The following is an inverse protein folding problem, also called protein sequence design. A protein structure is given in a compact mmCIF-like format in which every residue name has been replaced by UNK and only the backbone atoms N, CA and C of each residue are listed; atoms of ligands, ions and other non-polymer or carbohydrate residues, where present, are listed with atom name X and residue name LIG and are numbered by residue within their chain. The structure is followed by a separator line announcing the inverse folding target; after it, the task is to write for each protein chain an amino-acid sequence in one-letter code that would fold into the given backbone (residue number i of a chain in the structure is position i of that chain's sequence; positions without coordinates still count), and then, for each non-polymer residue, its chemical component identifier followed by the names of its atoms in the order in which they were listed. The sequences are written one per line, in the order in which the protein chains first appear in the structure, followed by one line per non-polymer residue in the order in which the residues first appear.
data_IF_106828858147
#
_entry.id   IF_106828858147
#
_cell.length_a   1.000
_cell.length_b   1.000
_cell.length_c   1.000
_cell.angle_alpha   90.00
_cell.angle_beta   90.00
_cell.angle_gamma   90.00
#
_symmetry.space_group_name_H-M   'P 1'
#
loop_
_entity.id
_entity.type
_entity.pdbx_description
1 polymer ?
#
# COMPACT_ATOMS: atom_id res chain seq x y z
N UNK A 1 74.86 -23.16 -0.24
CA UNK A 1 73.68 -23.08 -1.62
C UNK A 1 73.35 -24.20 -1.30
N UNK A 2 72.07 -24.60 -0.56
CA UNK A 2 71.39 -26.03 -0.51
C UNK A 2 69.92 -25.73 -1.52
N UNK A 3 70.06 -26.73 -2.74
CA UNK A 3 69.50 -26.84 -3.56
C UNK A 3 68.10 -27.61 -2.39
N UNK A 4 66.93 -27.04 -2.61
CA UNK A 4 65.72 -28.00 -2.39
C UNK A 4 65.76 -29.16 -3.21
N UNK A 5 64.99 -30.68 -2.95
CA UNK A 5 64.84 -31.61 -4.11
C UNK A 5 63.73 -30.94 -4.97
N UNK A 6 63.51 -31.23 -6.19
CA UNK A 6 62.21 -30.53 -7.12
C UNK A 6 60.75 -31.37 -6.33
N UNK A 7 60.99 -32.33 -6.07
CA UNK A 7 60.01 -33.41 -5.63
C UNK A 7 59.33 -32.31 -4.22
N UNK A 8 60.01 -31.96 -3.19
CA UNK A 8 59.63 -30.78 -2.34
C UNK A 8 58.74 -29.67 -2.60
N UNK A 9 59.68 -29.36 -3.64
CA UNK A 9 59.03 -28.11 -4.33
C UNK A 9 57.59 -28.50 -5.30
N UNK A 10 57.40 -29.23 -5.74
CA UNK A 10 56.30 -29.57 -5.98
C UNK A 10 55.32 -29.93 -4.87
N UNK A 11 55.51 -30.93 -4.24
CA UNK A 11 54.57 -30.88 -2.94
C UNK A 11 53.79 -29.63 -2.53
N UNK A 12 54.94 -28.67 -2.06
CA UNK A 12 54.71 -27.63 -1.85
C UNK A 12 54.20 -26.74 -2.34
N UNK A 13 54.42 -26.44 -3.92
CA UNK A 13 53.16 -25.95 -4.68
C UNK A 13 52.14 -26.51 -4.97
N UNK A 14 51.70 -28.40 -4.82
CA UNK A 14 50.52 -28.77 -5.18
C UNK A 14 49.94 -28.35 -3.48
N UNK A 15 50.23 -28.42 -2.54
CA UNK A 15 49.64 -28.36 -1.14
C UNK A 15 49.03 -26.31 -0.85
N UNK A 16 49.67 -25.79 -1.97
CA UNK A 16 49.44 -24.29 -1.67
C UNK A 16 47.76 -24.35 -2.84
N UNK A 17 48.29 -24.80 -4.05
CA UNK A 17 46.81 -25.01 -5.21
C UNK A 17 45.46 -25.56 -4.30
N UNK A 18 46.11 -26.76 -3.59
CA UNK A 18 44.36 -27.28 -2.82
C UNK A 18 43.97 -26.50 -2.03
N UNK A 19 45.08 -25.36 -1.23
CA UNK A 19 44.66 -24.38 -0.10
C UNK A 19 43.83 -23.49 -0.56
N UNK A 20 44.43 -23.07 -1.81
CA UNK A 20 43.68 -22.07 -2.87
C UNK A 20 42.19 -22.23 -3.61
N UNK A 21 42.29 -23.82 -4.06
CA UNK A 21 40.89 -24.49 -4.14
C UNK A 21 39.85 -24.68 -3.36
N UNK A 22 40.47 -25.00 -2.18
CA UNK A 22 39.37 -25.04 -0.72
C UNK A 22 39.02 -23.65 -0.53
N UNK A 23 39.71 -22.28 -0.56
CA UNK A 23 39.41 -21.15 -0.64
C UNK A 23 37.88 -20.76 -1.46
N UNK A 24 38.60 -21.18 -2.60
CA UNK A 24 37.87 -20.75 -3.87
C UNK A 24 36.27 -21.78 -4.27
N UNK A 25 36.43 -23.24 -3.47
CA UNK A 25 35.27 -23.60 -2.98
C UNK A 25 34.58 -23.31 -1.95
N UNK A 26 35.18 -22.54 -0.80
CA UNK A 26 34.30 -22.34 0.62
C UNK A 26 33.33 -20.41 -0.43
N UNK A 27 34.01 -20.17 -1.10
CA UNK A 27 33.80 -18.84 -1.68
C UNK A 27 32.40 -18.98 -2.40
N UNK A 28 32.80 -20.24 -3.39
CA UNK A 28 31.54 -20.61 -4.01
C UNK A 28 29.97 -20.86 -3.69
N UNK A 29 30.62 -21.77 -2.75
CA UNK A 29 29.66 -21.89 -2.10
C UNK A 29 28.75 -21.11 -1.16
N UNK A 30 29.10 -19.53 -0.60
CA UNK A 30 28.52 -18.82 0.33
C UNK A 30 28.46 -17.73 -0.80
N UNK A 31 28.83 -17.41 -2.34
CA UNK A 31 27.84 -16.75 -3.46
C UNK A 31 26.79 -17.82 -3.39
N UNK A 32 26.87 -18.91 -3.51
CA UNK A 32 25.69 -19.38 -4.08
C UNK A 32 24.31 -19.35 -3.23
N UNK A 33 24.63 -19.56 -1.76
CA UNK A 33 23.73 -19.07 -0.63
C UNK A 33 23.11 -17.61 -0.73
N UNK A 34 23.89 -16.92 -0.71
CA UNK A 34 23.25 -15.76 -0.83
C UNK A 34 22.70 -15.11 -2.61
N UNK A 35 23.08 -15.75 -3.47
CA UNK A 35 22.32 -15.88 -4.68
C UNK A 35 20.76 -16.42 -4.74
N UNK A 36 21.14 -17.61 -3.83
CA UNK A 36 19.72 -18.50 -3.84
C UNK A 36 18.55 -17.60 -2.80
N UNK A 37 19.36 -16.95 -1.63
CA UNK A 37 18.14 -15.88 -0.65
C UNK A 37 17.89 -14.74 -1.71
N UNK A 38 18.66 -14.34 -2.46
CA UNK A 38 18.06 -13.07 -3.15
C UNK A 38 17.05 -13.45 -4.38
N UNK A 39 17.22 -15.03 -4.89
CA UNK A 39 16.63 -15.41 -6.31
C UNK A 39 14.95 -16.02 -5.55
N UNK A 40 14.99 -15.76 -4.25
CA UNK A 40 13.86 -16.61 -2.82
C UNK A 40 13.05 -15.27 -2.32
N UNK A 41 13.17 -14.24 -2.92
CA UNK A 41 12.58 -12.87 -2.10
C UNK A 41 11.65 -12.88 -3.16
N UNK A 42 10.42 -12.59 -2.56
CA UNK A 42 8.96 -11.97 -2.96
C UNK A 42 9.23 -10.63 -3.05
N UNK A 43 8.80 -9.33 -3.72
CA UNK A 43 8.31 -8.25 -3.77
C UNK A 43 7.10 -8.16 -3.94
N UNK A 44 6.42 -7.39 -3.66
CA UNK A 44 4.75 -7.52 -3.85
C UNK A 44 4.64 -5.51 -4.33
N UNK A 45 3.68 -5.48 -5.95
CA UNK A 45 3.27 -4.18 -5.52
C UNK A 45 1.60 -3.77 -5.84
N UNK A 46 1.07 -3.46 -5.44
CA UNK A 46 0.08 -2.51 -5.12
C UNK A 46 -0.60 -1.98 -6.53
N UNK A 47 -1.31 -2.05 -7.38
CA UNK A 47 -1.36 -1.27 -8.65
C UNK A 47 -2.76 -0.07 -7.82
N UNK A 48 -2.23 1.01 -8.16
CA UNK A 48 -3.34 2.12 -7.80
C UNK A 48 -5.14 1.82 -8.86
N UNK A 49 -5.52 2.11 -8.46
CA UNK A 49 -7.44 1.58 -8.14
C UNK A 49 -8.16 3.32 -9.06
N UNK A 50 -8.67 3.10 -9.71
CA UNK A 50 -9.35 4.45 -10.20
C UNK A 50 -11.02 4.05 -9.09
N UNK A 51 -11.49 5.00 -8.41
CA UNK A 51 -12.89 5.09 -7.92
C UNK A 51 -13.43 6.79 -7.92
N UNK A 52 -14.95 6.29 -8.50
CA UNK A 52 -15.29 7.42 -8.75
C UNK A 52 -16.56 7.80 -7.47
N UNK A 53 -17.22 8.71 -7.03
CA UNK A 53 -18.00 9.17 -6.59
C UNK A 53 -19.35 10.19 -7.26
N UNK A 54 -20.47 9.42 -6.91
CA UNK A 54 -21.17 10.67 -7.15
C UNK A 54 -22.28 10.67 -5.93
N UNK A 55 -22.76 11.27 -5.96
CA UNK A 55 -24.00 12.01 -4.69
C UNK A 55 -24.50 13.54 -5.10
N UNK A 56 -26.07 12.75 -5.03
CA UNK A 56 -27.32 13.38 -5.56
C UNK A 56 -27.81 14.23 -4.18
N UNK A 57 -28.30 15.82 -4.19
CA UNK A 57 -29.07 16.25 -2.76
C UNK A 57 -28.73 15.69 -1.54
N UNK A 58 -27.47 15.76 -1.70
CA UNK A 58 -26.39 15.82 -0.49
C UNK A 58 -27.36 16.33 0.77
N UNK A 59 -27.83 15.51 1.86
CA UNK A 59 -28.51 15.98 3.08
C UNK A 59 -27.49 15.29 4.30
N UNK A 60 -26.41 14.36 4.25
CA UNK A 60 -26.16 13.77 4.90
C UNK A 60 -25.25 12.65 4.43
N UNK A 61 -24.84 11.88 5.40
CA UNK A 61 -23.98 10.63 5.23
C UNK A 61 -24.47 9.71 4.05
N UNK A 62 -23.51 9.73 2.96
CA UNK A 62 -23.93 9.11 1.67
C UNK A 62 -23.49 7.71 2.20
N UNK A 63 -24.23 6.94 2.26
CA UNK A 63 -23.97 4.88 2.18
C UNK A 63 -23.54 4.66 0.77
N UNK A 64 -24.19 5.29 -0.45
CA UNK A 64 -24.45 4.69 -1.96
C UNK A 64 -23.08 5.89 -2.39
N UNK A 65 -22.21 6.69 -2.00
CA UNK A 65 -21.47 7.80 -2.81
C UNK A 65 -20.49 7.20 -3.51
N UNK A 66 -20.22 5.46 -3.52
CA UNK A 66 -18.98 5.08 -4.63
C UNK A 66 -20.27 4.78 -5.76
N UNK A 67 -19.94 5.48 -7.12
CA UNK A 67 -20.20 5.17 -8.20
C UNK A 67 -20.52 3.76 -8.56
N UNK A 68 -21.61 3.36 -8.95
CA UNK A 68 -21.68 2.09 -9.62
C UNK A 68 -21.32 0.94 -8.78
N UNK A 69 -21.56 1.27 -7.43
CA UNK A 69 -20.87 -0.20 -6.44
C UNK A 69 -22.19 -0.80 -6.16
N UNK A 70 -23.16 -0.39 -6.70
CA UNK A 70 -24.55 -1.57 -6.12
C UNK A 70 -24.69 -2.86 -6.57
N UNK A 71 -23.67 -3.57 -7.49
CA UNK A 71 -23.19 -4.71 -7.33
C UNK A 71 -22.39 -5.11 -7.73
N UNK A 72 -20.52 -4.59 -7.50
CA UNK A 72 -19.53 -4.61 -7.66
C UNK A 72 -18.89 -4.35 -6.63
N UNK A 73 -18.36 -5.06 -5.88
CA UNK A 73 -17.07 -5.36 -4.90
C UNK A 73 -15.74 -4.57 -5.77
N UNK A 74 -15.07 -3.58 -5.00
CA UNK A 74 -14.19 -2.69 -4.96
C UNK A 74 -12.82 -3.94 -5.19
N UNK A 75 -12.06 -3.36 -6.01
CA UNK A 75 -10.61 -4.14 -6.11
C UNK A 75 -9.21 -3.89 -6.89
N UNK A 76 -8.74 -4.02 -6.20
CA UNK A 76 -7.74 -3.62 -6.79
C UNK A 76 -5.98 -4.90 -7.17
N UNK A 77 -5.48 -4.88 -8.06
CA UNK A 77 -4.44 -5.50 -8.24
C UNK A 77 -3.19 -5.52 -7.87
N UNK A 78 -2.73 -6.87 -6.73
CA UNK A 78 -1.81 -7.78 -6.56
C UNK A 78 -0.62 -7.91 -7.65
N UNK A 79 0.79 -7.95 -7.61
CA UNK A 79 1.16 -8.15 -8.42
C UNK A 79 3.26 -8.69 -7.45
N UNK A 80 3.47 -10.08 -7.68
CA UNK A 80 4.46 -10.13 -7.10
C UNK A 80 5.79 -10.22 -8.43
N UNK A 81 6.44 -8.97 -8.24
CA UNK A 81 7.49 -8.96 -9.14
C UNK A 81 9.03 -9.27 -8.78
N UNK A 82 8.81 -9.46 -7.32
CA UNK A 82 10.21 -10.63 -6.85
C UNK A 82 10.37 -11.78 -7.72
N UNK A 83 11.81 -12.19 -7.55
CA UNK A 83 12.44 -13.53 -8.11
C UNK A 83 11.22 -14.97 -7.04
N UNK A 84 11.24 -14.84 -5.89
CA UNK A 84 10.53 -16.12 -5.40
C UNK A 84 8.77 -15.79 -5.03
N UNK A 85 8.68 -17.02 -4.76
CA UNK A 85 7.08 -17.66 -4.33
C UNK A 85 6.65 -16.22 -2.99
N UNK A 86 5.45 -15.71 -2.83
CA UNK A 86 4.99 -15.92 -1.65
C UNK A 86 4.06 -16.40 -1.46
N UNK A 87 4.23 -17.17 -0.19
CA UNK A 87 3.34 -18.14 0.42
C UNK A 87 2.31 -17.89 1.53
N UNK A 88 1.14 -18.00 1.99
CA UNK A 88 -0.10 -18.14 2.72
C UNK A 88 0.17 -16.70 3.22
N UNK A 89 -0.10 -16.04 2.37
CA UNK A 89 -1.08 -14.43 1.41
C UNK A 89 -1.57 -14.17 2.63
N UNK A 90 -1.37 -12.98 3.49
CA UNK A 90 -2.81 -12.51 4.13
C UNK A 90 -2.56 -11.15 4.36
N UNK A 91 -3.99 -10.11 3.76
CA UNK A 91 -3.93 -8.61 3.74
C UNK A 91 -5.15 -8.55 4.73
N UNK A 92 -5.14 -7.16 5.47
CA UNK A 92 -5.95 -6.46 5.37
C UNK A 92 -5.84 -4.91 5.54
N UNK A 93 -7.64 -4.56 5.88
CA UNK A 93 -7.22 -3.06 6.10
C UNK A 93 -7.30 -2.38 7.44
N UNK A 94 -6.19 -1.41 7.77
CA UNK A 94 -6.48 -0.45 8.98
C UNK A 94 -6.53 0.63 9.01
N UNK A 95 -7.74 0.71 9.71
CA UNK A 95 -8.63 2.20 9.92
C UNK A 95 -9.68 2.51 11.22
N UNK A 96 -8.99 3.87 11.30
CA UNK A 96 -9.67 3.94 12.82
C UNK A 96 -10.96 4.44 12.74
N UNK A 97 -12.11 3.90 12.58
CA UNK A 97 -13.47 3.84 11.99
C UNK A 97 -14.23 5.11 12.99
N UNK A 98 -13.86 4.87 14.40
CA UNK A 98 -15.00 5.95 15.89
C UNK A 98 -13.74 7.44 15.52
N UNK A 99 -12.55 7.31 15.50
CA UNK A 99 -12.06 8.73 15.10
C UNK A 99 -12.46 9.29 13.57
N UNK A 100 -12.29 8.65 12.56
CA UNK A 100 -12.61 8.72 11.33
C UNK A 100 -14.56 9.59 11.07
N UNK A 101 -15.55 8.95 11.98
CA UNK A 101 -16.64 9.63 12.22
C UNK A 101 -17.02 10.41 13.14
N UNK A 102 -15.96 10.61 14.46
CA UNK A 102 -15.99 11.80 14.94
C UNK A 102 -15.59 12.95 14.24
N UNK A 103 -14.50 12.93 13.18
CA UNK A 103 -13.73 14.04 12.40
C UNK A 103 -14.75 14.23 11.27
N UNK A 104 -15.70 13.36 10.67
CA UNK A 104 -16.51 13.37 9.84
C UNK A 104 -17.75 14.56 10.62
N UNK A 105 -18.58 13.63 11.84
CA UNK A 105 -19.51 14.72 12.38
C UNK A 105 -19.15 16.49 12.89
N UNK A 106 -17.93 16.23 13.18
CA UNK A 106 -17.23 17.70 12.82
C UNK A 106 -17.18 18.55 11.93
N UNK A 107 -16.71 17.53 10.62
CA UNK A 107 -16.64 18.23 9.56
C UNK A 107 -17.71 18.96 9.12
N UNK A 108 -19.03 17.89 9.34
CA UNK A 108 -20.46 18.13 8.73
C UNK A 108 -20.71 19.54 9.60
N UNK A 109 -20.66 19.19 10.65
CA UNK A 109 -21.41 20.91 11.71
C UNK A 109 -20.46 22.08 11.45
N UNK A 110 -19.05 21.89 11.32
CA UNK A 110 -18.70 22.95 10.66
C UNK A 110 -19.03 23.68 9.39
N UNK A 111 -18.95 22.54 8.60
CA UNK A 111 -19.33 22.87 7.33
C UNK A 111 -21.19 23.80 6.75
N UNK A 112 -22.14 22.84 7.86
CA UNK A 112 -23.21 23.16 7.26
C UNK A 112 -23.68 23.92 8.31
N UNK A 113 -23.74 24.02 9.72
CA UNK A 113 -24.20 24.82 11.04
C UNK A 113 -25.00 23.93 11.23
N UNK A 114 -25.30 22.89 11.32
CA UNK A 114 -26.16 21.77 12.43
C UNK A 114 -26.00 20.59 12.54
N UNK A 115 -25.93 19.69 13.17
CA UNK A 115 -25.27 18.22 13.76
C UNK A 115 -26.48 17.28 12.08
N UNK A 116 -25.71 16.35 12.37
CA UNK A 116 -25.69 15.37 11.35
C UNK A 116 -26.65 14.71 11.94
N UNK A 117 -28.04 14.20 11.63
CA UNK A 117 -28.53 13.66 11.84
C UNK A 117 -29.41 12.89 10.99
N UNK A 118 -28.46 12.57 9.82
CA UNK A 118 -28.99 11.44 9.31
C UNK A 118 -29.06 10.52 9.06
N UNK A 119 -27.57 10.35 10.40
CA UNK A 119 -26.59 8.64 11.07
C UNK A 119 -26.57 8.91 12.12
N UNK A 120 -26.41 7.85 13.11
CA UNK A 120 -25.77 7.01 13.86
C UNK A 120 -25.17 5.98 13.70
N UNK A 121 -23.97 5.37 14.44
CA UNK A 121 -23.25 4.58 14.57
C UNK A 121 -23.11 3.65 15.61
N UNK A 122 -23.25 2.71 15.47
CA UNK A 122 -22.89 1.93 16.38
C UNK A 122 -21.89 0.51 16.50
N UNK A 123 -20.76 0.53 17.39
CA UNK A 123 -19.60 -0.45 17.05
C UNK A 123 -19.71 -1.81 17.81
N UNK A 124 -20.28 -3.00 16.78
CA UNK A 124 -20.08 -4.56 17.44
C UNK A 124 -18.62 -4.97 17.61
N UNK A 125 -18.66 -6.37 18.15
CA UNK A 125 -17.01 -6.68 18.15
C UNK A 125 -17.05 -6.68 16.82
N UNK A 126 -17.07 -7.70 15.45
CA UNK A 126 -16.87 -7.57 14.46
C UNK A 126 -17.40 -6.97 13.11
N UNK A 127 -18.59 -6.16 13.99
CA UNK A 127 -19.61 -5.50 13.06
C UNK A 127 -19.72 -3.94 13.28
N UNK A 128 -19.96 -3.21 12.08
CA UNK A 128 -20.09 -1.70 12.66
C UNK A 128 -21.49 -1.05 11.64
N UNK A 129 -22.44 -0.65 12.33
CA UNK A 129 -23.70 -0.52 11.90
C UNK A 129 -24.11 1.11 11.92
N UNK A 130 -24.37 1.25 10.80
CA UNK A 130 -24.92 2.98 10.22
C UNK A 130 -26.18 2.79 10.14
N UNK A 131 -27.14 3.61 11.10
CA UNK A 131 -28.21 3.21 10.85
C UNK A 131 -28.59 5.00 10.18
N UNK A 132 -29.40 4.50 8.98
CA UNK A 132 -30.04 6.14 8.66
C UNK A 132 -31.59 5.52 8.89
N UNK A 133 -32.02 7.25 8.74
CA UNK A 133 -33.23 7.13 9.15
C UNK A 133 -34.32 5.93 8.72
N UNK A 134 -34.16 5.56 7.68
CA UNK A 134 -35.22 4.53 7.21
C UNK A 134 -34.55 3.31 6.91
N UNK A 135 -33.03 2.79 7.09
CA UNK A 135 -31.92 1.77 6.68
C UNK A 135 -31.02 1.31 7.58
N UNK A 136 -30.56 0.33 7.63
CA UNK A 136 -29.26 0.12 8.90
C UNK A 136 -28.36 -0.67 7.65
N UNK A 137 -26.99 -0.58 7.40
CA UNK A 137 -26.12 -0.45 6.35
C UNK A 137 -25.29 -1.31 7.75
N UNK A 138 -24.96 -2.56 7.37
CA UNK A 138 -23.92 -3.63 8.04
C UNK A 138 -22.81 -3.99 7.38
N UNK A 139 -21.45 -3.49 8.63
CA UNK A 139 -20.30 -3.42 7.93
C UNK A 139 -19.39 -4.68 8.25
N UNK A 140 -19.26 -6.39 8.09
CA UNK A 140 -18.37 -6.97 8.72
C UNK A 140 -16.97 -6.69 8.96
N UNK A 141 -16.12 -6.38 9.93
CA UNK A 141 -14.96 -6.07 10.29
C UNK A 141 -13.88 -7.59 9.99
N UNK A 142 -13.80 -7.60 8.90
CA UNK A 142 -12.68 -8.66 8.84
C UNK A 142 -11.42 -8.57 9.12
N UNK A 143 -11.18 -9.88 10.33
CA UNK A 143 -9.36 -9.47 10.69
C UNK A 143 -8.55 -9.51 9.32
N UNK A 144 -8.90 -10.57 8.49
CA UNK A 144 -8.02 -10.45 7.12
C UNK A 144 -8.81 -11.45 6.41
N UNK A 145 -8.20 -11.33 4.97
CA UNK A 145 -8.39 -12.14 3.65
C UNK A 145 -7.16 -12.76 3.28
N UNK A 146 -7.24 -14.19 3.23
CA UNK A 146 -6.40 -14.89 2.49
C UNK A 146 -6.15 -15.11 0.89
N UNK A 147 -4.73 -15.35 0.63
CA UNK A 147 -4.67 -15.97 -0.92
C UNK A 147 -3.25 -16.96 -0.37
N UNK A 148 -3.98 -18.11 -0.84
CA UNK A 148 -2.94 -19.59 -0.75
C UNK A 148 -1.36 -18.89 -1.52
N UNK A 149 -1.20 -18.15 -2.40
CA UNK A 149 0.35 -18.58 -3.00
C UNK A 149 0.02 -17.38 -4.06
N UNK A 150 1.23 -16.46 -4.18
CA UNK A 150 1.63 -15.74 -5.24
C UNK A 150 3.17 -16.26 -6.30
N UNK A 151 2.60 -16.57 -7.69
CA UNK A 151 3.81 -16.78 -7.91
C UNK A 151 4.58 -15.49 -8.45
N UNK A 152 6.07 -15.49 -8.78
CA UNK A 152 7.06 -14.49 -9.12
C UNK A 152 6.30 -13.82 -10.87
N UNK A 153 5.93 -12.84 -11.36
CA UNK A 153 5.28 -11.96 -12.54
C UNK A 153 6.16 -12.61 -13.73
N UNK A 154 7.81 -12.80 -13.06
CA UNK A 154 8.15 -13.96 -14.36
C UNK A 154 7.83 -15.32 -15.01
N UNK A 155 7.11 -15.82 -13.79
CA UNK A 155 6.63 -16.81 -13.90
C UNK A 155 4.65 -17.08 -14.28
N UNK A 156 4.31 -16.20 -13.20
CA UNK A 156 2.88 -16.21 -13.97
C UNK A 156 2.77 -14.34 -14.18
N UNK A 157 2.24 -14.38 -15.49
CA UNK A 157 2.07 -12.72 -15.42
C UNK A 157 0.71 -12.47 -15.29
N UNK A 158 -0.11 -13.74 -14.39
CA UNK A 158 -1.79 -12.94 -14.04
C UNK A 158 -1.25 -12.16 -12.94
N UNK A 159 -2.24 -11.16 -12.59
CA UNK A 159 -2.25 -10.33 -11.44
C UNK A 159 -3.79 -10.61 -10.53
N UNK A 160 -3.39 -10.86 -8.90
CA UNK A 160 -4.12 -11.31 -8.03
C UNK A 160 -5.36 -10.29 -7.59
N UNK A 161 -6.09 -10.51 -7.71
CA UNK A 161 -7.18 -9.28 -7.06
C UNK A 161 -7.29 -9.23 -5.64
N UNK A 162 -7.14 -8.10 -5.07
CA UNK A 162 -7.25 -7.57 -3.56
C UNK A 162 -8.72 -6.94 -3.46
N UNK A 163 -9.17 -7.61 -2.54
CA UNK A 163 -10.62 -7.10 -1.90
C UNK A 163 -10.17 -6.01 -1.56
N UNK A 164 -10.74 -4.25 -1.90
CA UNK A 164 -10.42 -3.46 -0.77
C UNK A 164 -11.56 -2.92 -0.15
N UNK A 165 -11.64 -2.78 0.94
CA UNK A 165 -12.80 -2.23 2.36
C UNK A 165 -13.31 -1.48 1.97
N UNK A 166 -14.41 -1.52 1.72
CA UNK A 166 -15.65 -0.21 0.97
C UNK A 166 -16.31 0.47 2.15
N UNK A 167 -16.48 0.37 3.83
CA UNK A 167 -16.65 0.91 4.27
C UNK A 167 -15.36 2.10 4.86
N UNK A 168 -14.17 1.85 5.11
CA UNK A 168 -12.98 3.28 5.22
C UNK A 168 -13.30 4.17 3.78
N UNK A 169 -13.41 3.39 2.69
CA UNK A 169 -13.61 4.35 1.84
C UNK A 169 -15.06 5.57 1.50
N UNK A 170 -15.72 4.99 1.65
CA UNK A 170 -17.20 5.81 2.18
C UNK A 170 -17.19 6.69 2.97
N UNK A 171 -16.33 6.69 3.95
CA UNK A 171 -16.22 7.26 5.45
C UNK A 171 -15.46 8.64 4.79
N UNK A 172 -14.08 8.31 4.14
CA UNK A 172 -12.83 8.97 3.39
C UNK A 172 -13.77 9.98 1.82
N UNK A 173 -14.82 9.82 1.58
CA UNK A 173 -15.45 10.10 0.06
C UNK A 173 -16.25 11.09 1.16
N UNK A 174 -16.93 10.48 1.97
CA UNK A 174 -18.05 11.89 2.77
C UNK A 174 -17.55 13.17 3.17
N UNK A 175 -16.19 12.33 3.93
CA UNK A 175 -15.55 13.80 4.76
C UNK A 175 -14.88 14.66 3.38
N UNK A 176 -14.45 13.84 2.05
CA UNK A 176 -13.91 14.87 1.23
C UNK A 176 -14.92 15.90 0.43
N UNK A 177 -16.28 15.24 0.53
CA UNK A 177 -17.40 16.40 0.02
C UNK A 177 -17.64 17.22 0.67
N UNK A 178 -17.59 17.26 2.25
CA UNK A 178 -17.71 18.46 3.03
C UNK A 178 -16.25 19.57 3.15
N UNK A 179 -15.31 18.90 2.87
CA UNK A 179 -13.81 19.20 2.93
C UNK A 179 -14.02 19.99 1.62
N UNK A 180 -14.51 19.48 -0.18
CA UNK A 180 -14.91 20.65 -0.89
C UNK A 180 -16.01 21.58 -1.05
N UNK A 181 -16.95 21.61 0.02
CA UNK A 181 -18.34 22.61 0.26
C UNK A 181 -17.66 23.35 1.47
N UNK A 182 -16.59 23.35 2.23
CA UNK A 182 -15.83 24.05 3.19
C UNK A 182 -15.32 25.68 2.42
N UNK A 183 -15.58 26.18 2.57
CA UNK A 183 -15.07 27.61 2.09
C UNK A 183 -13.37 28.08 2.10
N UNK A 184 -12.32 27.00 2.06
CA UNK A 184 -10.82 26.95 1.83
C UNK A 184 -10.50 26.81 0.70
N UNK A 185 -9.19 26.33 0.44
CA UNK A 185 -8.86 25.83 -0.32
C UNK A 185 -8.98 24.60 -1.20
N UNK A 186 -8.96 23.91 -2.33
CA UNK A 186 -9.55 23.10 -3.38
C UNK A 186 -8.42 21.53 -2.52
N UNK A 187 -9.43 20.75 -1.97
CA UNK A 187 -8.85 19.77 -1.75
C UNK A 187 -8.23 18.14 -2.49
N UNK A 188 -6.99 18.46 -3.05
CA UNK A 188 -6.52 17.40 -4.25
C UNK A 188 -6.63 15.85 -3.65
N UNK A 189 -5.97 15.90 -2.34
CA UNK A 189 -6.33 14.58 -2.18
C UNK A 189 -6.72 14.56 -0.41
N UNK A 190 -6.91 13.57 0.20
CA UNK A 190 -7.12 12.39 1.39
C UNK A 190 -6.76 11.64 1.72
N UNK A 191 -6.66 11.46 2.73
CA UNK A 191 -5.62 10.07 3.64
C UNK A 191 -6.75 9.05 3.62
N UNK A 192 -6.28 7.58 3.15
CA UNK A 192 -7.07 6.96 3.48
C UNK A 192 -6.77 5.70 4.20
N UNK A 193 -7.64 4.36 4.19
CA UNK A 193 -7.09 3.20 5.23
C UNK A 193 -5.13 2.57 5.03
N UNK A 194 -4.63 2.49 5.50
CA UNK A 194 -3.44 1.09 5.72
C UNK A 194 -4.02 -0.13 5.00
N UNK A 195 -3.60 -0.39 4.09
CA UNK A 195 -3.06 -1.94 3.45
C UNK A 195 -2.08 -2.65 4.20
N UNK A 196 -2.08 -3.38 4.79
CA UNK A 196 -0.88 -4.52 5.23
C UNK A 196 -1.13 -5.37 4.62
N UNK A 197 -0.16 -6.03 4.47
CA UNK A 197 -0.02 -7.65 3.87
C UNK A 197 1.38 -8.42 4.36
N UNK A 198 0.77 -9.52 5.07
CA UNK A 198 1.65 -10.33 5.78
C UNK A 198 1.76 -11.92 4.74
N UNK A 199 3.06 -12.41 4.15
CA UNK A 199 3.36 -13.47 3.90
C UNK A 199 4.58 -14.08 4.44
N UNK A 200 4.42 -15.72 3.87
CA UNK A 200 5.73 -16.11 4.01
C UNK A 200 6.88 -16.11 2.51
N UNK A 201 7.74 -16.71 2.62
CA UNK A 201 8.72 -16.80 1.59
C UNK A 201 9.06 -18.31 1.28
N UNK A 202 9.41 -19.05 0.34
CA UNK A 202 10.07 -20.28 0.17
C UNK A 202 11.03 -20.72 1.49
N UNK A 203 11.42 -20.20 2.24
CA UNK A 203 12.25 -20.60 3.26
C UNK A 203 11.37 -20.39 4.41
N UNK A 204 10.28 -20.23 4.74
CA UNK A 204 9.28 -19.58 5.71
C UNK A 204 9.61 -18.65 6.63
N UNK A 205 10.24 -18.12 5.59
CA UNK A 205 10.38 -16.61 6.63
C UNK A 205 9.26 -15.41 6.44
N UNK A 206 8.88 -15.06 7.50
CA UNK A 206 7.82 -14.02 7.74
C UNK A 206 8.11 -12.46 7.44
N UNK A 207 6.95 -11.70 6.47
CA UNK A 207 7.22 -10.66 6.03
C UNK A 207 5.99 -9.73 6.12
N UNK A 208 6.20 -8.29 6.56
CA UNK A 208 4.62 -7.91 6.57
C UNK A 208 4.99 -6.47 5.86
N UNK A 209 4.20 -6.16 4.95
CA UNK A 209 4.29 -5.15 4.18
C UNK A 209 3.39 -3.88 4.50
N UNK A 210 3.24 -2.99 4.21
CA UNK A 210 2.29 -1.96 4.26
C UNK A 210 2.33 -0.83 3.54
N UNK A 211 1.51 -0.17 2.99
CA UNK A 211 0.86 0.33 2.03
C UNK A 211 0.40 1.76 2.65
N UNK A 212 0.36 2.86 3.00
CA UNK A 212 -0.50 3.91 2.94
C UNK A 212 -1.04 4.09 1.65
N UNK A 213 -2.98 4.69 1.88
CA UNK A 213 -3.39 5.13 0.87
C UNK A 213 -3.72 5.99 0.88
N UNK A 214 -4.09 6.99 -0.46
CA UNK A 214 -4.37 8.38 -0.23
C UNK A 214 -5.36 8.39 -1.57
N UNK A 215 -6.58 8.85 -1.30
CA UNK A 215 -7.40 9.30 -2.53
C UNK A 215 -6.82 10.34 -3.15
N UNK A 216 -6.57 10.53 -3.84
CA UNK A 216 -6.25 12.13 -4.90
C UNK A 216 -6.83 12.16 -6.36
N UNK A 217 -7.90 13.09 -6.09
CA UNK A 217 -8.82 13.66 -7.19
C UNK A 217 -8.16 13.90 -8.05
N UNK A 218 -8.62 13.48 -9.39
CA UNK A 218 -8.41 13.69 -10.82
C UNK A 218 -8.93 14.54 -11.47
N UNK A 219 -10.57 14.46 -10.86
CA UNK A 219 -11.50 15.84 -11.80
C UNK A 219 -12.71 15.50 -10.84
N UNK A 220 -13.64 16.69 -10.22
CA UNK A 220 -14.65 16.75 -9.65
C UNK A 220 -15.34 17.60 -10.20
N UNK A 221 -16.88 17.93 -10.26
CA UNK A 221 -18.11 18.74 -10.50
C UNK A 221 -18.37 18.76 -9.46
N UNK A 222 -18.43 19.59 -8.67
CA UNK A 222 -19.29 20.44 -7.85
C UNK A 222 -20.62 21.63 -8.07
N UNK A 223 -21.53 20.90 -8.11
CA UNK A 223 -22.72 21.97 -7.70
C UNK A 223 -23.42 22.08 -5.92
N UNK A 224 -24.22 22.91 -6.08
CA UNK A 224 -24.59 23.56 -4.87
C UNK A 224 -25.05 22.12 -3.76
N UNK A 225 -25.78 21.11 -3.77
CA UNK A 225 -25.96 19.73 -3.63
C UNK A 225 -25.12 18.28 -4.09
N UNK A 226 -25.11 18.49 -5.46
CA UNK A 226 -24.49 17.42 -5.93
C UNK A 226 -22.77 17.46 -6.20
N UNK A 227 -22.19 16.41 -6.23
CA UNK A 227 -20.44 15.85 -6.58
C UNK A 227 -20.24 14.85 -7.20
N UNK A 228 -19.56 14.94 -8.38
CA UNK A 228 -19.26 13.77 -8.90
C UNK A 228 -17.70 13.92 -9.37
N UNK A 229 -17.34 13.05 -8.87
CA UNK A 229 -15.30 13.27 -9.02
C UNK A 229 -14.91 11.71 -9.19
N UNK A 230 -13.58 12.28 -9.93
CA UNK A 230 -13.22 10.83 -10.29
C UNK A 230 -11.65 10.61 -9.29
N UNK A 231 -11.54 9.65 -8.44
CA UNK A 231 -10.28 9.36 -7.35
C UNK A 231 -8.90 8.29 -8.44
N UNK A 232 -7.81 8.63 -7.97
CA UNK A 232 -7.04 7.60 -7.68
C UNK A 232 -6.77 6.99 -6.28
N UNK A 233 -7.13 5.98 -6.11
CA UNK A 233 -6.27 5.03 -4.73
C UNK A 233 -4.63 5.31 -4.91
N UNK A 234 -4.06 5.83 -4.65
CA UNK A 234 -2.56 5.69 -4.45
C UNK A 234 -2.03 4.72 -3.30
N UNK A 235 -0.98 3.89 -3.59
CA UNK A 235 -0.61 2.97 -2.63
C UNK A 235 0.94 3.69 -2.34
N UNK A 236 1.32 3.80 -1.68
CA UNK A 236 2.52 4.29 -1.24
C UNK A 236 3.26 3.64 -0.18
N UNK A 237 4.34 2.80 -0.53
CA UNK A 237 4.77 1.74 0.68
C UNK A 237 5.14 2.33 1.97
N UNK A 238 5.09 2.04 3.03
CA UNK A 238 5.46 2.50 4.24
C UNK A 238 7.13 1.86 4.13
N UNK A 239 7.97 2.50 4.60
CA UNK A 239 9.51 2.16 4.40
C UNK A 239 9.77 1.74 5.65
N UNK A 240 10.28 0.44 5.96
CA UNK A 240 10.64 -0.22 7.33
C UNK A 240 11.79 0.55 7.96
N UNK A 241 12.30 0.35 8.62
CA UNK A 241 13.80 0.91 9.15
C UNK A 241 14.84 1.28 8.17
N UNK A 242 15.71 2.31 8.86
CA UNK A 242 17.07 2.55 7.75
C UNK A 242 16.55 3.01 6.33
N UNK A 243 16.53 2.40 5.66
CA UNK A 243 15.63 2.48 4.07
C UNK A 243 14.98 3.85 4.46
N UNK A 244 13.78 4.07 4.90
CA UNK A 244 13.02 5.45 5.04
C UNK A 244 14.27 6.46 5.32
N UNK A 245 15.17 6.52 5.66
CA UNK A 245 16.48 8.01 6.03
C UNK A 245 16.70 8.10 4.80
N UNK A 246 17.26 6.68 3.93
CA UNK A 246 18.54 6.76 2.93
C UNK A 246 17.36 7.55 1.47
N UNK A 247 15.66 6.77 1.38
CA UNK A 247 15.17 7.43 0.37
C UNK A 247 14.41 8.91 0.82
N UNK A 248 14.14 9.34 1.98
CA UNK A 248 13.81 10.58 2.30
C UNK A 248 14.84 11.35 1.64
N UNK A 249 16.27 11.09 1.74
CA UNK A 249 17.62 12.03 1.85
C UNK A 249 17.55 12.06 0.07
N UNK A 250 17.47 11.08 -0.62
CA UNK A 250 17.59 10.90 -2.16
C UNK A 250 15.94 11.91 -2.55
N UNK A 251 15.16 11.65 -2.17
CA UNK A 251 13.88 12.30 -2.59
C UNK A 251 13.61 13.98 -1.96
N UNK A 252 14.40 14.21 -1.12
CA UNK A 252 14.43 15.70 -0.65
C UNK A 252 15.96 16.37 -1.45
N UNK A 253 16.72 15.52 -1.69
CA UNK A 253 18.04 15.70 -2.88
C UNK A 253 17.32 15.75 -3.99
N UNK A 254 16.23 15.46 -4.78
CA UNK A 254 16.05 15.45 -5.96
C UNK A 254 14.54 16.68 -5.85
N UNK A 255 13.74 16.92 -5.10
CA UNK A 255 13.53 17.89 -5.19
C UNK A 255 13.86 19.21 -5.05
N UNK A 256 15.27 19.36 -4.27
CA UNK A 256 15.80 20.67 -4.33
C UNK A 256 17.04 20.58 -5.62
N UNK A 257 17.06 19.21 -6.26
CA UNK A 257 17.60 19.58 -7.44
C UNK A 257 16.23 20.44 -8.60
N UNK A 258 15.75 19.74 -8.93
CA UNK A 258 14.27 20.53 -9.43
C UNK A 258 13.82 21.55 -8.77
N UNK A 259 13.71 22.20 -7.81
CA UNK A 259 13.79 23.81 -7.62
C UNK A 259 15.06 24.57 -8.26
N UNK A 260 16.23 24.15 -8.19
CA UNK A 260 17.97 25.16 -8.27
C UNK A 260 17.65 24.90 -10.09
N UNK A 261 16.60 23.87 -10.74
CA UNK A 261 17.31 23.88 -11.59
C UNK A 261 16.18 24.66 -13.02
N UNK A 262 14.64 25.01 -11.88
CA UNK A 262 13.84 26.18 -12.29
C UNK A 262 14.02 27.24 -12.26
N UNK A 263 15.21 27.63 -10.98
CA UNK A 263 15.29 29.46 -10.85
C UNK A 263 16.71 29.43 -12.09
N UNK A 264 17.03 28.49 -12.34
CA UNK A 264 18.21 28.57 -13.42
C UNK A 264 17.38 29.21 -15.01
N UNK A 265 16.46 28.73 -15.18
CA UNK A 265 15.17 28.75 -15.94
C UNK A 265 14.56 30.22 -16.43
N UNK A 266 14.39 30.62 -14.86
CA UNK A 266 13.72 31.76 -15.13
C UNK A 266 14.81 33.39 -15.06
N UNK A 267 15.66 33.03 -15.28
CA UNK A 267 16.80 34.05 -15.45
C UNK A 267 17.39 34.00 -16.54
#
# INVERSE_FOLDING_TARGET
MLSLPSDKILSILSSIGTFVSAIAAIYAIWLTIIQKRLTYKPEIIIKDTNISMETSKYDGFDNDVIKNQKNKVMRTKFTNIGLGAAISVKYWWSFDYQKSFKQYHSLFSNTLGYKDESITTEFKENCIFIHNKNTTSIFLTKEYSEIDFSLPYSVDKESTELLIDELPITITLNKFYLLMKSRGNPVLFINGPILSIEYLDIEGRKNLTRWETKLKMRRAELSINNMQADFSLEFTPIPRGWTARGLKKIREISAGIKLIVNRRKNR
#
